data_IF_543266349232
#
_entry.id   IF_543266349232
#
_cell.length_a   1.000
_cell.length_b   1.000
_cell.length_c   1.000
_cell.angle_alpha   90.00
_cell.angle_beta   90.00
_cell.angle_gamma   90.00
#
_symmetry.space_group_name_H-M   'P 1'
#
loop_
_entity.id
_entity.type
_entity.pdbx_description
1 polymer ?
#
# COMPACT_ATOMS: atom_id res chain seq x y z
N UNK A 1 3.85 25.34 -0.58
CA UNK A 1 4.58 24.09 0.07
C UNK A 1 3.50 23.75 1.18
N UNK A 2 2.77 24.00 2.17
CA UNK A 2 2.11 23.58 3.00
C UNK A 2 0.71 22.84 2.47
N UNK A 3 0.09 23.47 1.38
CA UNK A 3 -0.79 22.69 0.72
C UNK A 3 -0.49 21.56 0.58
N UNK A 4 0.77 21.14 -0.27
CA UNK A 4 1.09 19.60 -0.83
C UNK A 4 1.69 18.66 0.30
N UNK A 5 2.06 19.36 1.89
CA UNK A 5 2.59 18.62 2.83
C UNK A 5 1.04 18.11 3.07
N UNK A 6 -0.03 19.15 3.46
CA UNK A 6 -1.04 18.57 4.10
C UNK A 6 -1.91 17.37 3.20
N UNK A 7 -2.10 17.46 2.07
CA UNK A 7 -2.47 16.34 0.76
C UNK A 7 -1.99 15.77 0.87
N UNK A 8 -0.33 15.20 1.39
CA UNK A 8 0.64 14.16 1.53
C UNK A 8 0.02 13.37 2.50
N UNK A 9 0.28 13.60 3.75
CA UNK A 9 0.21 13.65 5.45
C UNK A 9 -1.36 13.06 5.59
N UNK A 10 -2.50 13.68 4.59
CA UNK A 10 -3.98 13.57 4.71
C UNK A 10 -4.43 12.33 4.08
N UNK A 11 -4.08 12.30 2.45
CA UNK A 11 -3.68 10.96 1.81
C UNK A 11 -2.92 9.50 2.24
N UNK A 12 -2.29 9.61 2.95
CA UNK A 12 -1.78 9.11 3.78
C UNK A 12 -2.06 8.41 4.70
N UNK A 13 -2.74 9.17 5.46
CA UNK A 13 -3.40 8.60 6.58
C UNK A 13 -5.10 7.89 6.15
N UNK A 14 -5.66 8.35 4.96
CA UNK A 14 -6.44 8.38 4.27
C UNK A 14 -5.92 6.44 3.87
N UNK A 15 -5.11 6.13 3.34
CA UNK A 15 -4.86 5.16 2.66
C UNK A 15 -4.41 4.28 3.89
N UNK A 16 -3.78 4.58 5.13
CA UNK A 16 -3.61 3.25 5.87
C UNK A 16 -4.86 3.43 6.67
N UNK A 17 -6.42 3.88 6.61
CA UNK A 17 -7.59 3.59 7.07
C UNK A 17 -8.07 2.16 6.07
N UNK A 18 -7.71 2.56 4.85
CA UNK A 18 -8.20 1.58 3.98
C UNK A 18 -7.46 0.37 4.16
N UNK A 19 -6.20 0.49 4.16
CA UNK A 19 -5.42 -0.37 4.97
C UNK A 19 -5.69 -1.53 6.36
N UNK A 20 -5.91 -0.96 7.43
CA UNK A 20 -6.80 -1.02 8.41
C UNK A 20 -8.32 -1.42 8.09
N UNK A 21 -8.87 -1.27 7.59
CA UNK A 21 -10.10 -2.17 6.78
C UNK A 21 -9.76 -3.26 5.95
N UNK A 22 -9.10 -3.17 4.92
CA UNK A 22 -8.61 -4.42 4.51
C UNK A 22 -7.84 -5.94 5.42
N UNK A 23 -7.50 -5.33 6.36
CA UNK A 23 -6.66 -6.40 7.75
C UNK A 23 -8.23 -6.57 8.27
N UNK A 24 -9.00 -6.06 8.69
CA UNK A 24 -10.02 -6.44 9.59
C UNK A 24 -10.61 -6.88 8.91
N UNK A 25 -11.08 -7.43 7.14
CA UNK A 25 -12.02 -7.92 6.93
C UNK A 25 -11.96 -9.32 6.83
N UNK A 26 -10.82 -9.64 7.26
CA UNK A 26 -10.42 -11.16 7.28
C UNK A 26 -10.66 -11.87 5.78
N UNK A 27 -10.37 -11.17 4.61
CA UNK A 27 -10.47 -11.41 3.54
C UNK A 27 -9.05 -11.66 2.56
N UNK A 28 -8.41 -10.68 3.79
CA UNK A 28 -6.73 -10.69 3.26
C UNK A 28 -6.40 -9.26 3.37
N UNK A 29 -4.92 -9.01 3.14
CA UNK A 29 -4.66 -7.80 2.60
C UNK A 29 -4.37 -7.53 1.42
N UNK A 30 -3.97 -6.20 0.76
CA UNK A 30 -3.62 -5.56 -0.40
C UNK A 30 -2.12 -6.56 -0.60
N UNK A 31 -1.92 -6.52 -1.43
CA UNK A 31 -0.58 -7.19 -2.60
C UNK A 31 0.53 -6.36 -1.49
N UNK A 32 0.69 -5.28 -1.98
CA UNK A 32 1.98 -4.13 -0.86
C UNK A 32 1.85 -4.72 0.32
N UNK A 33 0.59 -4.24 1.25
CA UNK A 33 1.12 -4.68 2.78
C UNK A 33 0.96 -6.50 3.27
N UNK A 34 0.74 -7.47 2.34
CA UNK A 34 0.87 -8.60 2.74
C UNK A 34 2.16 -9.22 3.47
N UNK A 35 2.87 -8.64 3.03
CA UNK A 35 4.73 -9.72 4.02
C UNK A 35 4.54 -8.74 5.21
N UNK A 36 4.16 -7.22 5.45
CA UNK A 36 4.31 -6.81 6.48
C UNK A 36 3.12 -7.15 7.09
N UNK A 37 2.39 -7.52 6.84
CA UNK A 37 1.03 -7.95 7.86
C UNK A 37 1.40 -10.03 7.97
N UNK A 38 2.03 -10.71 6.85
CA UNK A 38 2.24 -11.88 7.30
C UNK A 38 3.78 -11.67 8.24
N UNK A 39 4.38 -10.64 8.68
CA UNK A 39 5.67 -10.66 9.74
C UNK A 39 4.90 -10.22 10.65
N UNK A 40 3.89 -9.40 11.03
CA UNK A 40 3.35 -9.05 12.29
C UNK A 40 2.50 -10.10 12.90
N UNK A 41 1.69 -11.40 11.82
CA UNK A 41 1.13 -12.80 12.07
C UNK A 41 2.47 -13.53 13.08
N UNK A 42 3.52 -13.40 12.43
CA UNK A 42 4.53 -14.46 12.68
C UNK A 42 5.08 -13.70 14.03
N UNK A 43 5.28 -12.59 13.66
CA UNK A 43 6.15 -12.36 15.31
C UNK A 43 5.10 -11.75 16.44
N UNK A 44 4.45 -11.39 16.48
CA UNK A 44 3.41 -10.41 16.94
C UNK A 44 3.57 -9.69 17.60
N UNK A 45 4.17 -8.48 16.81
CA UNK A 45 4.77 -6.77 16.71
C UNK A 45 3.78 -6.80 16.16
N UNK A 46 3.30 -4.95 16.31
CA UNK A 46 2.76 -3.91 15.66
C UNK A 46 2.81 -3.89 14.22
N UNK A 47 2.18 -3.64 13.59
CA UNK A 47 1.90 -3.79 12.06
C UNK A 47 2.68 -2.58 11.78
N UNK A 48 2.68 -1.39 12.41
CA UNK A 48 3.29 -0.43 12.54
C UNK A 48 4.91 -0.94 11.85
N UNK A 49 5.57 -1.13 12.98
CA UNK A 49 6.29 -1.36 13.33
C UNK A 49 7.19 -2.52 11.67
N UNK A 50 7.05 -3.15 12.07
CA UNK A 50 6.89 -4.71 10.68
C UNK A 50 6.60 -3.61 9.08
N UNK A 51 5.65 -3.01 8.61
CA UNK A 51 5.77 -2.12 7.87
C UNK A 51 6.90 -0.85 7.46
N UNK A 52 7.20 -0.37 8.67
CA UNK A 52 8.81 0.06 8.51
C UNK A 52 9.49 -0.43 8.12
N UNK A 53 9.87 -1.61 8.92
CA UNK A 53 10.99 -2.94 8.43
C UNK A 53 10.80 -3.59 7.49
N UNK A 54 9.88 -3.86 6.78
CA UNK A 54 9.49 -4.22 5.26
C UNK A 54 9.58 -2.80 3.97
N UNK A 55 9.26 -2.06 4.21
CA UNK A 55 9.90 -0.42 3.67
C UNK A 55 10.94 -0.08 3.71
N UNK A 56 11.78 -0.35 4.51
CA UNK A 56 13.53 0.14 5.07
C UNK A 56 14.02 -1.01 4.13
N UNK A 57 13.99 -2.24 3.98
CA UNK A 57 14.27 -3.07 3.11
C UNK A 57 14.19 -2.73 1.51
N UNK A 58 12.67 -2.14 1.57
CA UNK A 58 12.31 -1.89 0.16
C UNK A 58 13.45 -0.54 -0.73
N UNK A 59 13.64 0.26 0.44
CA UNK A 59 14.87 1.37 0.37
C UNK A 59 15.48 0.95 0.12
N UNK A 60 16.06 0.19 0.76
CA UNK A 60 17.64 -0.63 0.61
C UNK A 60 17.43 -1.48 -0.69
N UNK A 61 16.57 -2.42 -1.14
CA UNK A 61 16.43 -2.55 -2.29
C UNK A 61 16.50 -1.78 -3.53
N UNK A 62 16.18 -0.26 -3.64
CA UNK A 62 16.23 0.47 -4.73
C UNK A 62 17.56 1.23 -4.57
N UNK A 63 18.15 0.82 -3.59
CA UNK A 63 20.00 1.74 -3.37
C UNK A 63 20.84 0.63 -4.59
N UNK A 64 20.23 -0.44 -3.87
CA UNK A 64 20.76 -1.85 -5.13
C UNK A 64 20.33 -1.81 -6.48
N UNK A 65 19.51 -1.60 -6.93
CA UNK A 65 19.05 -1.42 -8.16
C UNK A 65 19.80 -0.37 -9.06
N UNK A 66 19.24 1.06 -8.54
CA UNK A 66 19.68 2.10 -9.18
C UNK A 66 21.06 2.79 -9.02
N UNK A 67 21.51 2.19 -7.69
CA UNK A 67 23.60 2.72 -7.55
C UNK A 67 23.59 3.73 -7.56
N UNK A 68 24.04 4.30 -8.78
CA UNK A 68 24.57 5.61 -8.78
C UNK A 68 23.36 7.21 -9.18
N UNK A 69 22.51 6.28 -9.73
CA UNK A 69 21.31 6.78 -9.79
C UNK A 69 20.21 7.29 -8.62
N UNK A 70 20.74 6.99 -7.75
CA UNK A 70 19.91 6.81 -6.48
C UNK A 70 19.86 8.32 -5.41
N UNK A 71 18.94 9.06 -5.77
CA UNK A 71 18.41 10.15 -5.45
C UNK A 71 18.36 10.56 -4.30
N UNK A 72 19.08 11.74 -3.76
CA UNK A 72 19.15 11.87 -1.65
C UNK A 72 17.48 11.89 -1.69
N UNK A 73 16.59 12.51 -2.72
CA UNK A 73 15.12 12.50 -2.34
C UNK A 73 14.61 11.35 -1.82
N UNK A 74 14.98 10.37 -2.60
CA UNK A 74 14.55 9.08 -2.02
C UNK A 74 14.81 8.36 -0.77
N UNK A 75 15.96 9.42 0.12
CA UNK A 75 15.70 9.16 1.54
C UNK A 75 14.41 9.91 2.84
N UNK A 76 13.96 10.95 1.92
CA UNK A 76 12.45 11.56 2.50
C UNK A 76 11.62 9.90 2.46
N UNK A 77 11.61 8.82 1.93
CA UNK A 77 10.91 7.86 1.96
C UNK A 77 10.56 7.42 3.61
N UNK A 78 12.42 7.34 4.44
CA UNK A 78 12.35 6.88 5.59
C UNK A 78 11.44 7.51 6.13
N UNK A 79 10.80 8.78 6.37
CA UNK A 79 10.43 9.44 7.24
C UNK A 79 8.76 9.36 6.97
N UNK A 80 8.54 9.05 5.41
CA UNK A 80 7.15 8.65 5.44
C UNK A 80 6.68 7.13 5.74
N UNK A 81 7.88 6.52 5.79
CA UNK A 81 7.60 5.08 6.42
C UNK A 81 7.34 4.66 8.07
N UNK A 82 7.66 5.88 8.78
CA UNK A 82 7.48 5.68 10.13
C UNK A 82 6.12 6.73 10.21
N UNK A 83 5.61 7.68 9.36
CA UNK A 83 4.64 8.14 9.39
C UNK A 83 3.50 7.35 8.51
N UNK A 84 3.74 6.44 8.22
CA UNK A 84 3.00 5.54 7.37
C UNK A 84 2.66 4.49 8.33
N UNK A 85 3.35 4.23 9.10
CA UNK A 85 3.34 3.37 10.00
C UNK A 85 2.60 3.12 11.61
N UNK A 86 3.00 4.41 11.55
CA UNK A 86 2.04 5.04 12.82
C UNK A 86 0.96 5.50 12.22
N UNK A 87 0.72 5.82 10.80
CA UNK A 87 -0.96 6.23 10.70
C UNK A 87 -1.74 4.26 10.48
N UNK A 88 -0.56 3.74 10.32
CA UNK A 88 -1.55 2.00 10.01
C UNK A 88 -1.86 1.73 11.54
N UNK A 89 -0.87 1.89 12.73
CA UNK A 89 -1.28 1.50 13.85
C UNK A 89 -2.58 1.94 14.34
N UNK A 90 -2.30 3.59 14.09
CA UNK A 90 -3.45 4.71 14.26
C UNK A 90 -4.87 3.83 13.95
N UNK A 91 -5.05 4.15 12.57
CA UNK A 91 -6.14 3.55 11.36
C UNK A 91 -6.75 2.12 12.18
N UNK A 92 -5.82 1.10 12.52
CA UNK A 92 -6.34 -0.31 13.04
C UNK A 92 -7.08 0.03 14.34
N UNK A 93 -6.35 0.78 15.23
CA UNK A 93 -7.24 1.32 16.87
C UNK A 93 -8.29 1.56 16.44
N UNK A 94 -8.70 3.05 15.42
CA UNK A 94 -9.55 3.77 14.90
C UNK A 94 -10.89 2.73 14.49
N UNK A 95 -10.33 1.86 14.08
CA UNK A 95 -11.35 0.73 13.20
C UNK A 95 -11.87 -0.25 14.12
N UNK A 96 -10.88 -0.40 14.90
CA UNK A 96 -11.46 -1.56 16.48
C UNK A 96 -12.83 -0.92 16.86
N UNK A 97 -13.12 0.12 16.87
CA UNK A 97 -14.71 0.88 17.71
C UNK A 97 -15.67 0.53 16.47
N UNK A 98 -15.51 0.07 15.41
CA UNK A 98 -16.40 -0.13 14.27
C UNK A 98 -16.93 -1.64 14.44
N UNK A 99 -18.21 -1.60 14.89
CA UNK A 99 -18.60 -3.07 15.00
C UNK A 99 -18.37 -3.93 14.13
N UNK A 100 -17.70 -5.27 14.13
CA UNK A 100 -17.13 -6.33 13.32
C UNK A 100 -17.39 -7.84 14.11
N UNK A 101 -18.39 -8.31 13.01
CA UNK A 101 -19.03 -9.51 13.79
C UNK A 101 -18.44 -10.63 13.18
N UNK A 102 -17.70 -10.58 11.68
CA UNK A 102 -17.02 -11.77 11.28
C UNK A 102 -18.12 -11.92 9.97
N UNK A 103 -19.18 -11.81 9.73
CA UNK A 103 -19.77 -11.85 8.59
C UNK A 103 -19.72 -11.97 7.48
N UNK A 104 -19.74 -12.53 6.60
CA UNK A 104 -19.42 -12.35 5.21
C UNK A 104 -19.91 -11.63 4.44
N UNK A 105 -21.12 -10.89 5.04
CA UNK A 105 -21.52 -9.29 4.50
C UNK A 105 -20.87 -8.38 4.62
N UNK A 106 -19.91 -8.08 6.33
CA UNK A 106 -19.50 -7.30 6.64
C UNK A 106 -18.16 -7.50 6.04
N UNK A 107 -17.85 -8.49 6.02
CA UNK A 107 -16.30 -8.77 5.46
C UNK A 107 -16.14 -8.33 4.31
N UNK A 108 -17.01 -8.24 3.21
CA UNK A 108 -17.19 -7.45 1.87
C UNK A 108 -17.61 -6.10 1.68
N UNK A 109 -18.35 -5.67 2.52
CA UNK A 109 -18.40 -4.17 3.00
C UNK A 109 -16.92 -3.18 3.12
N UNK A 110 -16.19 -4.13 4.37
CA UNK A 110 -15.28 -3.47 5.18
C UNK A 110 -14.17 -3.56 4.28
N UNK A 111 -14.23 -5.09 2.47
CA UNK A 111 -13.11 -5.07 1.78
C UNK A 111 -13.32 -3.35 0.23
N UNK A 112 -14.73 -3.86 0.07
CA UNK A 112 -15.49 -2.53 -0.29
C UNK A 112 -14.74 -1.05 0.17
N UNK A 113 -14.65 -0.72 1.15
CA UNK A 113 -14.54 0.50 2.07
C UNK A 113 -13.26 0.84 1.57
N UNK A 114 -12.19 -0.69 2.12
CA UNK A 114 -10.74 -0.40 1.92
C UNK A 114 -10.65 -0.14 0.95
N UNK A 115 -10.91 -0.63 -0.52
CA UNK A 115 -10.38 -0.69 -2.07
C UNK A 115 -10.95 0.91 -2.11
N UNK A 116 -11.61 1.36 -1.84
CA UNK A 116 -12.06 2.87 -1.91
C UNK A 116 -11.25 3.90 -1.36
N UNK A 117 -11.26 3.78 -0.01
CA UNK A 117 -9.97 4.79 0.69
C UNK A 117 -8.66 3.89 0.60
N UNK A 118 -8.72 3.29 0.23
CA UNK A 118 -6.87 3.16 -0.91
C UNK A 118 -6.62 3.79 -2.02
N UNK A 119 -7.64 3.64 -2.64
CA UNK A 119 -7.68 4.16 -4.13
C UNK A 119 -7.47 5.88 -3.89
N UNK A 120 -9.09 6.12 -2.88
CA UNK A 120 -8.65 7.75 -3.03
C UNK A 120 -7.33 8.47 -1.95
N UNK A 121 -6.81 7.75 -0.82
CA UNK A 121 -6.04 8.20 -0.36
C UNK A 121 -4.25 8.17 -1.28
N UNK A 122 -4.29 7.43 -2.86
CA UNK A 122 -3.54 7.14 -3.39
C UNK A 122 -3.65 8.37 -4.16
N UNK A 123 -4.78 8.99 -4.72
CA UNK A 123 -4.77 9.89 -5.70
C UNK A 123 -4.78 11.02 -5.11
N UNK A 124 -5.22 11.65 -4.07
CA UNK A 124 -4.57 12.34 -2.78
C UNK A 124 -3.40 13.04 -2.81
N UNK A 125 -2.38 11.81 -2.14
CA UNK A 125 -0.83 11.58 -1.79
C UNK A 125 -0.22 11.75 -2.86
N UNK A 126 -0.38 11.22 -4.25
CA UNK A 126 0.75 11.19 -5.04
C UNK A 126 0.74 12.13 -5.38
N UNK A 127 -0.14 13.22 -6.15
CA UNK A 127 0.32 14.41 -7.00
C UNK A 127 0.76 15.65 -5.85
N UNK A 128 0.99 15.15 -4.56
CA UNK A 128 1.80 16.62 -3.57
C UNK A 128 3.79 16.10 -4.26
N UNK A 129 3.55 15.08 -4.86
CA UNK A 129 5.28 14.92 -5.38
C UNK A 129 6.45 14.99 -4.20
N UNK A 130 5.96 14.55 -3.12
CA UNK A 130 6.66 14.90 -1.51
C UNK A 130 7.89 13.92 -1.77
N UNK A 131 7.85 12.62 -1.73
CA UNK A 131 8.44 11.29 -1.94
C UNK A 131 7.57 10.03 -1.99
N UNK A 132 7.20 9.14 -2.66
CA UNK A 132 5.88 8.07 -2.95
C UNK A 132 6.96 6.93 -1.97
N UNK A 133 5.88 6.22 -1.60
CA UNK A 133 5.85 5.08 -1.12
C UNK A 133 7.17 4.46 -1.53
N UNK A 134 8.05 3.57 -0.49
CA UNK A 134 9.27 2.11 -0.72
C UNK A 134 8.29 1.17 -1.51
N UNK A 135 7.44 1.01 -1.64
CA UNK A 135 7.15 -0.28 -2.83
C UNK A 135 6.41 0.49 -4.32
N UNK A 136 5.86 1.66 -4.07
CA UNK A 136 5.77 2.23 -5.66
C UNK A 136 7.14 2.53 -5.84
N UNK A 137 7.90 3.32 -5.32
CA UNK A 137 9.54 3.64 -5.32
C UNK A 137 10.35 2.54 -6.00
N UNK A 138 10.22 1.10 -5.46
CA UNK A 138 10.95 -0.03 -6.03
C UNK A 138 10.11 -0.54 -7.56
N UNK A 139 8.97 -0.36 -7.87
CA UNK A 139 8.42 -0.37 -8.79
C UNK A 139 8.88 0.39 -10.00
N UNK A 140 8.37 1.63 -9.55
CA UNK A 140 9.49 3.15 -10.71
C UNK A 140 11.29 2.41 -11.04
N UNK A 141 12.13 1.90 -9.44
CA UNK A 141 13.42 1.95 -9.69
C UNK A 141 13.49 0.57 -11.15
N UNK A 142 12.86 -0.16 -10.69
CA UNK A 142 13.13 -1.56 -11.35
C UNK A 142 12.39 -0.75 -13.01
N UNK A 143 11.53 -0.07 -12.91
CA UNK A 143 10.65 0.73 -14.68
C UNK A 143 11.81 1.18 -15.26
N UNK A 144 13.02 2.06 -14.44
CA UNK A 144 13.54 2.97 -14.95
C UNK A 144 14.41 1.72 -15.46
N UNK A 145 15.27 1.48 -14.93
CA UNK A 145 16.28 0.01 -15.35
C UNK A 145 16.21 -0.82 -15.97
N UNK A 146 14.88 -1.33 -16.02
CA UNK A 146 14.38 -2.48 -17.42
C UNK A 146 13.69 -1.91 -18.46
N UNK A 147 13.32 -0.43 -18.69
CA UNK A 147 12.59 0.24 -19.34
C UNK A 147 11.13 -0.83 -19.94
N UNK A 148 10.75 -1.36 -18.63
CA UNK A 148 9.50 -1.54 -19.27
C UNK A 148 8.48 -0.81 -18.75
N UNK A 149 6.76 -1.03 -19.20
CA UNK A 149 6.28 -0.57 -17.99
C UNK A 149 5.92 -0.27 -16.94
N UNK A 150 5.78 0.41 -16.24
CA UNK A 150 5.13 0.82 -14.47
C UNK A 150 4.30 -0.17 -14.44
N UNK A 151 2.68 -0.52 -15.03
CA UNK A 151 1.60 -1.15 -14.65
C UNK A 151 2.33 -2.45 -14.87
N UNK A 152 3.19 -2.88 -15.75
CA UNK A 152 3.80 -4.61 -15.69
C UNK A 152 4.53 -5.04 -14.99
N UNK A 153 5.36 -3.86 -14.22
CA UNK A 153 6.18 -4.36 -13.43
C UNK A 153 5.41 -4.73 -11.77
N UNK A 154 4.43 -3.78 -11.32
CA UNK A 154 3.36 -3.18 -10.55
C UNK A 154 3.29 -4.96 -10.38
N UNK A 155 2.41 -5.31 -11.55
CA UNK A 155 1.60 -6.81 -11.53
C UNK A 155 2.30 -7.86 -10.74
N UNK A 156 4.05 -7.98 -11.86
CA UNK A 156 5.17 -9.04 -11.33
C UNK A 156 5.17 -8.54 -9.67
N UNK A 157 5.42 -7.26 -9.19
CA UNK A 157 6.29 -7.13 -8.20
C UNK A 157 4.68 -7.43 -7.13
N UNK A 158 3.80 -7.04 -6.89
CA UNK A 158 2.80 -7.52 -5.97
C UNK A 158 2.45 -8.84 -6.20
N UNK A 159 2.42 -9.51 -7.23
CA UNK A 159 2.32 -11.45 -7.54
C UNK A 159 3.62 -11.48 -6.60
N UNK A 160 4.91 -11.18 -6.44
CA UNK A 160 5.96 -12.14 -5.55
C UNK A 160 5.76 -11.53 -4.24
N UNK A 161 5.64 -10.16 -3.65
CA UNK A 161 4.73 -9.93 -2.45
C UNK A 161 3.92 -10.98 -2.20
N UNK A 162 2.72 -10.78 -2.62
CA UNK A 162 1.68 -12.03 -2.24
C UNK A 162 2.61 -13.73 -2.32
N UNK A 163 3.21 -14.40 -2.93
CA UNK A 163 4.06 -15.17 -3.24
C UNK A 163 5.01 -15.39 -1.54
N UNK A 164 5.72 -14.03 -1.38
CA UNK A 164 6.27 -14.46 0.10
C UNK A 164 5.98 -14.38 1.02
N UNK A 165 4.70 -13.68 1.29
CA UNK A 165 3.30 -13.82 1.86
C UNK A 165 3.10 -14.89 2.49
N UNK A 166 2.88 -15.67 1.17
CA UNK A 166 2.49 -17.07 1.61
C UNK A 166 3.26 -18.08 1.98
N UNK A 167 4.42 -17.66 1.94
CA UNK A 167 5.23 -19.20 1.53
C UNK A 167 5.69 -18.60 3.40
N UNK A 168 6.22 -17.15 3.38
CA UNK A 168 6.31 -16.79 5.02
C UNK A 168 5.02 -17.42 5.88
N UNK A 169 3.98 -17.22 5.56
CA UNK A 169 2.67 -18.01 6.57
C UNK A 169 2.60 -19.57 6.71
N UNK A 170 3.10 -19.77 5.21
CA UNK A 170 3.00 -21.88 5.38
C UNK A 170 4.43 -21.83 6.26
N UNK A 171 5.35 -21.33 6.55
CA UNK A 171 6.73 -21.70 7.09
C UNK A 171 6.62 -21.36 8.47
N UNK A 172 6.32 -20.29 9.10
CA UNK A 172 6.01 -20.01 10.22
C UNK A 172 4.66 -19.72 10.92
N UNK A 173 3.42 -19.63 10.26
CA UNK A 173 2.03 -18.92 10.66
C UNK A 173 1.30 -20.71 10.89
N UNK A 174 0.47 -20.34 11.50
CA UNK A 174 -0.07 -21.41 11.55
C UNK A 174 -1.46 -21.84 10.21
N UNK A 175 -1.49 -20.51 9.71
CA UNK A 175 -2.32 -20.75 8.52
C UNK A 175 -1.68 -20.18 7.49
N UNK A 176 -1.68 -20.44 6.33
CA UNK A 176 -0.93 -20.64 5.18
C UNK A 176 -1.37 -19.14 4.24
N UNK A 177 -2.85 -19.00 4.43
CA UNK A 177 -3.54 -18.31 4.01
C UNK A 177 -4.01 -16.98 5.10
N UNK A 178 -3.40 -16.83 6.39
CA UNK A 178 -3.37 -16.02 7.39
C UNK A 178 -3.35 -14.64 7.10
N UNK A 179 -2.32 -14.23 5.79
CA UNK A 179 -2.23 -12.73 5.59
C UNK A 179 -2.49 -12.44 3.84
N UNK A 180 -2.70 -13.57 3.18
CA UNK A 180 -3.38 -13.38 1.84
C UNK A 180 -4.62 -14.22 1.44
N UNK A 181 -5.58 -13.96 0.92
CA UNK A 181 -6.92 -14.56 0.38
C UNK A 181 -7.04 -14.12 -0.36
N UNK A 182 -8.67 -14.62 -0.80
CA UNK A 182 -9.34 -14.03 -2.34
C UNK A 182 -9.66 -12.21 -2.14
N UNK A 183 -9.40 -11.55 -1.14
CA UNK A 183 -9.52 -10.57 -1.52
C UNK A 183 -8.29 -9.85 -1.69
N UNK A 184 -6.91 -10.17 -1.10
CA UNK A 184 -5.90 -10.28 -1.53
C UNK A 184 -6.19 -9.96 -3.32
N UNK A 185 -6.59 -10.72 -4.07
CA UNK A 185 -6.83 -11.08 -5.46
C UNK A 185 -7.63 -10.05 -5.81
N UNK A 186 -8.78 -9.99 -5.14
CA UNK A 186 -10.12 -8.89 -5.23
C UNK A 186 -9.06 -7.25 -5.71
N UNK A 187 -8.42 -6.96 -4.56
CA UNK A 187 -7.99 -5.84 -3.86
C UNK A 187 -7.38 -5.44 -5.12
N UNK A 188 -5.89 -6.33 -5.55
CA UNK A 188 -5.56 -6.40 -6.66
C UNK A 188 -5.61 -5.71 -8.09
N UNK A 189 -6.41 -6.03 -8.34
CA UNK A 189 -7.32 -5.56 -9.69
C UNK A 189 -8.15 -4.28 -9.04
N UNK A 190 -8.99 -4.63 -7.98
CA UNK A 190 -9.51 -3.49 -8.05
C UNK A 190 -9.33 -1.96 -7.42
N UNK A 191 -8.35 -2.21 -6.97
CA UNK A 191 -7.65 -0.78 -6.31
C UNK A 191 -7.37 0.00 -7.33
N UNK A 192 -6.61 -0.44 -8.07
CA UNK A 192 -6.17 0.00 -9.62
C UNK A 192 -7.49 0.74 -10.47
N UNK A 193 -8.28 -0.09 -10.53
CA UNK A 193 -9.62 0.12 -11.44
C UNK A 193 -10.47 0.82 -10.78
N UNK A 194 -10.63 1.63 -9.53
CA UNK A 194 -11.69 2.40 -8.77
C UNK A 194 -10.27 3.54 -8.93
N UNK A 195 -8.94 3.75 -8.46
CA UNK A 195 -8.43 4.62 -9.02
C UNK A 195 -8.18 5.35 -10.40
N UNK A 196 -8.36 4.38 -11.22
CA UNK A 196 -8.31 4.84 -12.92
C UNK A 196 -10.10 5.59 -12.79
N UNK A 197 -11.53 5.06 -12.22
CA UNK A 197 -11.92 5.84 -12.29
C UNK A 197 -12.14 7.00 -11.76
N UNK A 198 -11.89 7.06 -10.32
CA UNK A 198 -11.48 8.44 -9.37
C UNK A 198 -10.99 9.40 -10.52
N UNK A 199 -9.67 8.98 -10.75
CA UNK A 199 -8.99 10.46 -12.02
C UNK A 199 -9.55 10.56 -12.94
N UNK A 200 -10.62 9.70 -14.11
CA UNK A 200 -11.45 10.02 -14.79
C UNK A 200 -12.55 11.05 -14.75
N UNK A 201 -13.28 10.82 -13.37
CA UNK A 201 -14.32 11.37 -12.84
C UNK A 201 -13.53 13.09 -12.59
N UNK A 202 -12.21 13.28 -11.94
CA UNK A 202 -11.64 14.16 -11.76
C UNK A 202 -11.16 15.20 -12.60
N UNK A 203 -11.08 14.16 -13.96
CA UNK A 203 -11.04 14.90 -15.11
C UNK A 203 -11.89 15.50 -15.93
N UNK A 204 -12.99 14.88 -15.39
CA UNK A 204 -13.94 15.15 -16.13
C UNK A 204 -14.75 16.79 -15.61
N UNK A 205 -14.93 16.51 -13.94
CA UNK A 205 -15.01 17.68 -13.53
C UNK A 205 -14.38 19.35 -13.96
N UNK A 206 -12.76 19.15 -13.67
CA UNK A 206 -11.76 19.86 -13.69
C UNK A 206 -10.99 20.24 -14.28
N UNK A 207 -11.22 19.43 -15.63
CA UNK A 207 -10.79 19.41 -16.82
C UNK A 207 -8.79 19.30 -17.05
N UNK A 208 -8.54 18.98 -15.66
CA UNK A 208 -6.88 18.40 -15.17
C UNK A 208 -6.87 16.88 -15.34
N UNK A 209 -5.72 16.61 -15.65
CA UNK A 209 -5.25 14.73 -15.25
C UNK A 209 -4.55 15.39 -14.32
N UNK A 210 -4.82 13.94 -13.72
CA UNK A 210 -3.89 13.92 -12.11
C UNK A 210 -2.55 13.03 -13.00
N UNK A 211 -0.97 13.48 -12.87
CA UNK A 211 -0.20 12.15 -12.98
C UNK A 211 -0.26 11.74 -11.87
N UNK A 212 -0.97 10.71 -11.83
CA UNK A 212 -0.36 9.18 -10.56
C UNK A 212 0.91 8.86 -11.10
N UNK A 213 1.82 8.48 -11.94
CA UNK A 213 3.23 8.15 -12.24
C UNK A 213 3.94 9.20 -12.17
N UNK A 214 5.14 9.76 -11.68
CA UNK A 214 5.76 10.61 -11.59
C UNK A 214 6.88 9.63 -12.94
N UNK A 215 6.40 10.77 -14.00
CA UNK A 215 7.26 10.56 -15.14
C UNK A 215 7.98 11.82 -15.43
#
# INVERSE_FOLDING_TARGET
MIRRVCLFVGGLFIMSLGVAFSIVSALGTTPISSISYALALITNINIGITTFIFNAALIFMQLLILRSDFKKKRLLQFINCLLFGYFTDLALYIVSFVPFDGSLIMCVIFLIVSIFLIAFGIFVYMPANIAPLPGEGCVEAIAIVTGWRFSTIKIGFDATMVIIALVMCGLWYTNILGAVNIGTIVSAFLVGFTLRQINNLYAHITGHEVQVVNR
#
